data_IF_209329664489
#
_entry.id   IF_209329664489
#
_cell.length_a   1.000
_cell.length_b   1.000
_cell.length_c   1.000
_cell.angle_alpha   90.00
_cell.angle_beta   90.00
_cell.angle_gamma   90.00
#
_symmetry.space_group_name_H-M   'P 1'
#
loop_
_entity.id
_entity.type
_entity.pdbx_description
1 polymer ?
#
# COMPACT_ATOMS: atom_id res chain seq x y z
N UNK A 1 -49.89 6.50 -29.77
CA UNK A 1 -48.68 5.66 -30.43
C UNK A 1 -48.86 4.72 -30.85
N UNK A 2 -48.32 4.30 -32.17
CA UNK A 2 -48.63 3.63 -33.39
C UNK A 2 -47.56 2.16 -32.47
N UNK A 3 -48.17 1.26 -32.80
CA UNK A 3 -47.50 -0.65 -32.27
C UNK A 3 -46.32 -0.67 -33.18
N UNK A 4 -46.67 -0.05 -34.75
CA UNK A 4 -45.15 -0.26 -35.36
C UNK A 4 -44.11 0.19 -34.95
N UNK A 5 -44.34 1.87 -34.03
CA UNK A 5 -43.27 2.37 -34.08
C UNK A 5 -42.22 1.98 -32.93
N UNK A 6 -43.38 1.26 -32.00
CA UNK A 6 -42.94 0.82 -30.46
C UNK A 6 -41.89 -0.94 -31.03
N UNK A 7 -42.72 -1.69 -32.12
CA UNK A 7 -41.88 -2.78 -32.34
C UNK A 7 -40.32 -1.86 -33.45
N UNK A 8 -40.38 -1.00 -34.02
CA UNK A 8 -39.69 -0.17 -34.98
C UNK A 8 -38.10 -0.24 -33.71
N UNK A 9 -38.49 0.38 -32.76
CA UNK A 9 -37.90 0.60 -31.75
C UNK A 9 -37.45 -0.62 -30.93
N UNK A 10 -37.77 -1.09 -30.26
CA UNK A 10 -37.21 -2.60 -30.24
C UNK A 10 -36.59 -3.31 -31.17
N UNK A 11 -36.93 -3.73 -31.64
CA UNK A 11 -36.23 -4.45 -33.32
C UNK A 11 -34.81 -3.67 -33.50
N UNK A 12 -34.66 -2.53 -33.40
CA UNK A 12 -33.68 -1.22 -33.57
C UNK A 12 -32.50 -1.80 -32.33
N UNK A 13 -33.56 -1.31 -30.85
CA UNK A 13 -32.46 -1.67 -29.51
C UNK A 13 -32.24 -3.15 -29.92
N UNK A 14 -32.94 -4.08 -30.06
CA UNK A 14 -32.12 -5.36 -29.90
C UNK A 14 -31.04 -5.56 -31.21
N UNK A 15 -31.09 -5.29 -32.16
CA UNK A 15 -29.94 -5.38 -33.34
C UNK A 15 -28.51 -4.94 -32.48
N UNK A 16 -29.31 -3.68 -32.09
CA UNK A 16 -27.78 -2.72 -31.33
C UNK A 16 -27.07 -3.46 -30.14
N UNK A 17 -28.07 -3.99 -29.30
CA UNK A 17 -27.28 -5.34 -28.38
C UNK A 17 -26.90 -6.29 -28.33
N UNK A 18 -27.33 -6.33 -29.86
CA UNK A 18 -26.86 -7.80 -29.97
C UNK A 18 -25.19 -7.83 -31.46
N UNK A 19 -25.00 -6.75 -31.72
CA UNK A 19 -24.19 -5.95 -32.31
C UNK A 19 -23.10 -5.47 -31.15
N UNK A 20 -23.10 -5.35 -29.82
CA UNK A 20 -22.42 -4.64 -28.62
C UNK A 20 -22.33 -5.69 -28.26
N UNK A 21 -22.32 -6.98 -28.14
CA UNK A 21 -22.19 -8.41 -27.36
C UNK A 21 -21.25 -9.07 -28.57
N UNK A 22 -21.12 -8.83 -30.11
CA UNK A 22 -20.12 -9.14 -30.91
C UNK A 22 -19.18 -8.76 -30.76
N UNK A 23 -18.87 -7.66 -30.09
CA UNK A 23 -17.61 -6.96 -30.05
C UNK A 23 -17.11 -7.19 -29.03
N UNK A 24 -16.78 -8.45 -29.13
CA UNK A 24 -15.08 -9.11 -28.08
C UNK A 24 -14.60 -7.78 -27.24
N UNK A 25 -13.41 -7.27 -27.95
CA UNK A 25 -13.02 -6.19 -27.70
C UNK A 25 -13.61 -5.20 -26.75
N UNK A 26 -14.76 -4.34 -27.50
CA UNK A 26 -15.22 -3.28 -26.65
C UNK A 26 -16.06 -3.86 -25.23
N UNK A 27 -16.36 -4.95 -25.26
CA UNK A 27 -16.99 -5.86 -23.69
C UNK A 27 -15.46 -6.01 -22.93
N UNK A 28 -14.33 -6.54 -23.54
CA UNK A 28 -13.47 -6.39 -22.68
C UNK A 28 -12.98 -5.06 -22.22
N UNK A 29 -13.11 -3.93 -23.04
CA UNK A 29 -12.81 -3.31 -22.27
C UNK A 29 -13.88 -2.28 -21.36
N UNK A 30 -14.90 -2.44 -22.08
CA UNK A 30 -16.27 -1.48 -21.30
C UNK A 30 -16.59 -2.41 -19.99
N UNK A 31 -16.08 -3.75 -19.68
CA UNK A 31 -16.56 -4.60 -18.17
C UNK A 31 -15.24 -5.07 -17.85
N UNK A 32 -14.58 -5.70 -18.22
CA UNK A 32 -13.49 -6.81 -18.02
C UNK A 32 -12.09 -5.76 -17.25
N UNK A 33 -11.85 -4.65 -18.34
CA UNK A 33 -10.53 -4.07 -17.44
C UNK A 33 -11.04 -2.92 -16.10
N UNK A 34 -12.16 -2.05 -16.23
CA UNK A 34 -12.59 -1.62 -15.02
C UNK A 34 -12.55 -2.94 -13.92
N UNK A 35 -12.97 -4.04 -14.20
CA UNK A 35 -13.06 -4.54 -12.93
C UNK A 35 -11.94 -5.05 -12.27
N UNK A 36 -10.56 -5.15 -13.83
CA UNK A 36 -9.00 -5.49 -12.94
C UNK A 36 -8.94 -4.29 -12.23
N UNK A 37 -9.17 -3.55 -12.26
CA UNK A 37 -8.67 -1.85 -11.52
C UNK A 37 -9.39 -1.95 -10.29
N UNK A 38 -10.72 -1.97 -10.01
CA UNK A 38 -11.42 -2.56 -8.85
C UNK A 38 -10.67 -3.64 -8.58
N UNK A 39 -10.26 -4.44 -8.80
CA UNK A 39 -9.68 -5.67 -8.42
C UNK A 39 -8.26 -5.60 -7.80
N UNK A 40 -7.18 -5.11 -8.71
CA UNK A 40 -6.10 -4.33 -8.08
C UNK A 40 -5.84 -3.36 -7.16
N UNK A 41 -6.92 -2.61 -6.83
CA UNK A 41 -7.08 -1.28 -5.88
C UNK A 41 -7.89 -1.87 -5.08
N UNK A 42 -8.89 -2.83 -4.61
CA UNK A 42 -9.36 -3.39 -3.62
C UNK A 42 -8.41 -4.20 -3.05
N UNK A 43 -7.39 -5.46 -3.43
CA UNK A 43 -6.41 -5.91 -3.28
C UNK A 43 -5.28 -5.21 -2.56
N UNK A 44 -4.62 -3.83 -3.28
CA UNK A 44 -4.23 -2.96 -2.54
C UNK A 44 -4.67 -2.48 -1.39
N UNK A 45 -5.65 -2.43 -1.55
CA UNK A 45 -6.58 -1.37 -0.07
C UNK A 45 -7.11 -2.47 1.09
N UNK A 46 -7.02 -3.40 0.37
CA UNK A 46 -7.30 -4.67 1.22
C UNK A 46 -6.91 -5.15 2.78
N UNK A 47 -5.37 -5.35 2.48
CA UNK A 47 -4.44 -5.80 3.52
C UNK A 47 -4.71 -3.99 4.37
N UNK A 48 -5.08 -4.54 5.48
CA UNK A 48 -4.18 -3.36 6.92
C UNK A 48 -2.72 -3.67 6.26
N UNK A 49 -2.36 -2.20 5.55
CA UNK A 49 -1.45 -2.31 5.09
C UNK A 49 -1.02 -1.97 6.77
N UNK A 50 -0.19 -2.96 7.66
CA UNK A 50 0.28 -2.98 8.67
C UNK A 50 1.84 -1.94 8.09
N UNK A 51 1.66 -1.05 8.25
CA UNK A 51 2.56 0.12 7.59
C UNK A 51 3.85 -0.59 8.26
N UNK A 52 4.27 -1.43 7.86
CA UNK A 52 5.70 -2.05 8.58
C UNK A 52 6.85 -1.43 8.27
N UNK A 53 7.24 0.20 9.19
CA UNK A 53 8.49 0.59 8.37
C UNK A 53 9.72 0.32 9.27
N UNK A 54 10.62 -0.13 7.90
CA UNK A 54 11.76 -0.29 8.22
C UNK A 54 12.59 1.02 8.58
N UNK A 55 13.44 0.51 10.14
CA UNK A 55 13.87 1.69 10.86
C UNK A 55 15.15 1.34 11.30
N UNK A 56 16.11 2.22 11.04
CA UNK A 56 17.60 2.13 11.58
C UNK A 56 17.08 2.72 13.12
N UNK A 57 17.56 1.67 14.37
CA UNK A 57 17.64 2.20 15.95
C UNK A 57 19.18 2.43 16.38
N UNK A 58 19.91 4.09 16.43
CA UNK A 58 20.63 3.84 16.39
C UNK A 58 20.67 4.57 18.36
N UNK A 59 21.07 3.06 19.46
CA UNK A 59 20.98 3.83 20.55
C UNK A 59 22.20 3.95 21.78
N UNK A 60 22.62 5.43 21.77
CA UNK A 60 23.77 5.92 22.37
C UNK A 60 23.52 6.30 23.78
N UNK A 61 22.62 6.02 24.22
CA UNK A 61 22.03 6.21 25.87
C UNK A 61 22.04 5.27 26.81
N UNK A 62 22.60 5.34 27.84
CA UNK A 62 22.78 3.92 28.67
C UNK A 62 21.55 4.31 29.93
N UNK A 63 20.84 4.75 29.18
CA UNK A 63 19.44 5.25 30.59
C UNK A 63 18.84 4.06 30.02
N UNK A 64 18.11 3.64 31.67
CA UNK A 64 16.97 2.61 31.21
C UNK A 64 15.70 2.74 30.49
N UNK A 65 15.56 4.46 30.62
CA UNK A 65 14.38 4.63 29.78
C UNK A 65 14.81 4.11 28.11
N UNK A 66 15.88 4.36 27.89
CA UNK A 66 16.40 4.37 26.63
C UNK A 66 16.06 2.76 25.91
N UNK A 67 16.48 1.47 27.07
CA UNK A 67 16.09 0.16 26.64
C UNK A 67 14.60 -0.11 26.63
N UNK A 68 14.29 0.65 27.77
CA UNK A 68 12.48 0.40 27.16
C UNK A 68 12.00 1.31 26.18
N UNK A 69 12.29 2.06 25.89
CA UNK A 69 11.75 2.23 24.23
C UNK A 69 12.64 1.98 23.42
N UNK A 70 13.56 1.30 23.30
CA UNK A 70 14.02 0.43 22.49
C UNK A 70 13.16 -1.06 22.07
N UNK A 71 12.65 -1.46 23.38
CA UNK A 71 11.69 -2.59 23.60
C UNK A 71 10.97 -2.48 22.86
N UNK A 72 9.89 -1.40 23.12
CA UNK A 72 8.86 -1.27 22.95
C UNK A 72 8.67 -0.83 21.26
N UNK A 73 9.77 -0.16 20.81
CA UNK A 73 9.91 -0.11 19.54
C UNK A 73 9.53 -1.32 18.61
N UNK A 74 10.65 -2.36 19.13
CA UNK A 74 10.58 -3.51 18.23
C UNK A 74 9.59 -4.45 18.98
N UNK A 75 8.60 -4.61 20.02
CA UNK A 75 7.88 -4.99 19.87
C UNK A 75 6.54 -4.33 19.32
N UNK A 76 6.34 -3.38 18.30
CA UNK A 76 5.58 -2.50 18.12
C UNK A 76 5.60 -3.38 16.46
N UNK A 77 3.83 -3.81 16.06
CA UNK A 77 3.90 -4.59 14.75
C UNK A 77 3.95 -3.58 13.36
N UNK A 78 4.55 -2.21 13.63
CA UNK A 78 4.08 -1.17 12.93
C UNK A 78 5.81 -0.91 12.45
N UNK A 79 7.16 -1.56 13.28
CA UNK A 79 8.03 -1.55 12.86
C UNK A 79 8.86 -2.16 12.72
N UNK A 80 9.23 -2.28 11.95
CA UNK A 80 10.80 -3.59 11.43
C UNK A 80 11.97 -2.80 12.30
N UNK A 81 12.73 -3.13 13.39
CA UNK A 81 14.25 -2.73 13.32
C UNK A 81 15.43 -3.49 12.92
N UNK A 82 15.90 -2.66 12.03
CA UNK A 82 16.86 -3.49 11.20
C UNK A 82 17.97 -3.77 12.46
N UNK A 83 18.55 -5.02 12.65
CA UNK A 83 19.81 -5.57 13.28
C UNK A 83 21.27 -4.31 13.19
N UNK A 84 21.51 -4.34 12.22
CA UNK A 84 22.90 -4.12 11.21
C UNK A 84 23.25 -2.38 11.43
N UNK A 85 22.26 -1.98 12.53
CA UNK A 85 22.34 -0.41 12.25
C UNK A 85 23.51 0.46 13.60
N UNK A 86 23.88 -0.56 14.72
CA UNK A 86 24.40 0.27 15.82
C UNK A 86 25.17 1.25 15.49
N UNK A 87 25.92 2.05 14.16
CA UNK A 87 26.25 3.29 14.54
C UNK A 87 25.68 4.13 13.37
N UNK A 88 25.38 5.06 13.54
CA UNK A 88 24.87 6.34 12.96
C UNK A 88 24.80 6.53 11.14
N UNK A 89 26.56 6.09 10.95
CA UNK A 89 27.04 5.95 9.41
C UNK A 89 26.26 4.80 9.09
N UNK A 90 26.28 3.98 9.58
CA UNK A 90 25.71 2.49 8.93
C UNK A 90 24.38 2.82 8.65
N UNK A 91 23.83 3.28 9.56
CA UNK A 91 22.34 3.51 9.17
C UNK A 91 21.97 4.75 8.25
N UNK A 92 23.08 5.51 8.27
CA UNK A 92 22.69 6.57 6.92
C UNK A 92 23.17 5.66 5.67
N UNK A 93 24.23 4.68 5.53
CA UNK A 93 23.87 4.36 4.19
C UNK A 93 23.45 3.40 3.88
N UNK A 94 22.99 2.51 5.01
CA UNK A 94 21.35 1.04 4.94
C UNK A 94 19.94 2.34 4.03
N UNK A 95 19.68 3.77 5.07
CA UNK A 95 18.64 4.62 4.83
C UNK A 95 19.42 4.89 2.59
N UNK A 96 20.37 5.39 2.73
CA UNK A 96 20.96 5.84 1.32
C UNK A 96 20.98 5.17 0.06
N UNK A 97 20.67 3.69 0.62
CA UNK A 97 20.76 2.08 -0.06
C UNK A 97 19.03 1.64 -0.53
N UNK A 98 18.02 2.75 0.26
CA UNK A 98 16.33 2.21 0.57
C UNK A 98 16.70 0.90 1.69
N UNK A 99 17.50 0.23 2.39
CA UNK A 99 17.22 -0.74 3.06
C UNK A 99 16.43 -0.18 4.38
N UNK A 100 16.31 0.95 4.41
CA UNK A 100 15.62 1.46 5.69
C UNK A 100 14.67 2.74 5.46
N UNK A 101 13.86 3.15 5.68
CA UNK A 101 13.11 4.20 5.24
C UNK A 101 13.30 5.25 6.58
N UNK A 102 13.74 5.01 7.16
CA UNK A 102 13.89 5.96 8.16
C UNK A 102 15.05 5.41 9.51
N UNK A 103 15.75 7.20 10.23
CA UNK A 103 17.33 6.57 11.52
C UNK A 103 16.26 7.45 12.35
N UNK A 104 16.70 6.46 13.66
CA UNK A 104 15.91 7.04 14.87
C UNK A 104 17.47 6.94 15.63
N UNK A 105 18.01 7.99 16.62
CA UNK A 105 19.32 8.21 17.33
C UNK A 105 18.40 8.42 18.37
N UNK A 106 19.22 7.70 19.80
CA UNK A 106 19.15 8.00 20.91
C UNK A 106 20.39 8.94 21.24
N UNK A 107 20.13 9.86 21.45
CA UNK A 107 21.67 10.23 21.72
C UNK A 107 21.91 10.13 23.58
N UNK A 108 23.42 10.51 23.91
CA UNK A 108 23.65 9.84 25.62
C UNK A 108 22.88 10.34 26.57
N UNK A 109 22.41 12.22 26.30
CA UNK A 109 21.42 12.15 27.38
C UNK A 109 19.89 11.78 26.90
N UNK A 110 19.25 10.70 26.51
CA UNK A 110 18.31 10.50 26.55
C UNK A 110 17.31 9.52 27.16
N UNK A 111 16.15 10.18 28.00
CA UNK A 111 15.99 9.47 28.99
C UNK A 111 16.62 9.59 30.61
N UNK A 112 17.88 10.76 30.86
CA UNK A 112 18.03 11.56 32.08
C UNK A 112 16.96 12.31 32.60
N UNK A 113 17.00 12.17 33.24
CA UNK A 113 15.78 13.17 34.03
C UNK A 113 16.30 13.23 35.76
#
# INVERSE_FOLDING_TARGET
MNKAYFRAIFALSAAYLRRFFRDKVGLFFTFLFPLLFLFIFGYLNSGNQDLNFDIALVNQSDSSFAEQFETQLRDNEAFTVSEDTETLDAAKEAMGKGEVDTVIELPAGFGES
#
